data_IF_598519141540
#
_entry.id   IF_598519141540
#
_cell.length_a   1.000
_cell.length_b   1.000
_cell.length_c   1.000
_cell.angle_alpha   90.00
_cell.angle_beta   90.00
_cell.angle_gamma   90.00
#
_symmetry.space_group_name_H-M   'P 1'
#
loop_
_entity.id
_entity.type
_entity.pdbx_description
1 polymer ?
#
# COMPACT_ATOMS: atom_id res chain seq x y z
N UNK A 1 19.92 -31.74 29.76
CA UNK A 1 18.60 -31.07 30.45
C UNK A 1 17.75 -30.84 29.33
N UNK A 2 16.66 -30.90 29.90
CA UNK A 2 15.42 -31.27 29.20
C UNK A 2 14.95 -30.49 27.68
N UNK A 3 14.46 -31.17 26.92
CA UNK A 3 13.70 -31.10 25.46
C UNK A 3 12.58 -29.86 25.33
N UNK A 4 12.34 -29.02 26.38
CA UNK A 4 11.05 -27.81 26.40
C UNK A 4 11.40 -27.21 25.17
N UNK A 5 11.87 -27.40 24.34
CA UNK A 5 12.47 -26.79 22.47
C UNK A 5 10.82 -26.14 22.07
N UNK A 6 11.30 -24.71 21.78
CA UNK A 6 10.28 -24.12 20.59
C UNK A 6 8.93 -23.46 21.13
N UNK A 7 8.24 -24.71 21.59
CA UNK A 7 6.75 -24.96 21.64
C UNK A 7 6.11 -24.21 22.85
N UNK A 8 7.02 -23.93 24.05
CA UNK A 8 6.64 -23.01 25.30
C UNK A 8 6.73 -22.00 24.67
N UNK A 9 8.31 -21.18 24.30
CA UNK A 9 8.62 -20.23 23.73
C UNK A 9 7.78 -19.33 22.95
N UNK A 10 6.84 -20.50 22.04
CA UNK A 10 5.67 -20.27 21.06
C UNK A 10 4.61 -19.56 21.77
N UNK A 11 4.20 -20.41 22.83
CA UNK A 11 2.83 -19.69 23.23
C UNK A 11 3.20 -18.71 24.74
N UNK A 12 4.41 -18.54 25.08
CA UNK A 12 4.63 -17.23 26.21
C UNK A 12 4.26 -15.77 25.09
N UNK A 13 5.14 -16.27 23.63
CA UNK A 13 5.02 -14.65 22.54
C UNK A 13 3.77 -14.57 22.19
N UNK A 14 2.92 -15.94 22.07
CA UNK A 14 1.42 -15.82 21.32
C UNK A 14 0.52 -15.09 22.81
N UNK A 15 0.87 -15.66 24.04
CA UNK A 15 0.19 -15.14 25.46
C UNK A 15 0.56 -12.94 25.43
N UNK A 16 1.88 -12.84 25.00
CA UNK A 16 2.75 -11.80 25.48
C UNK A 16 1.77 -11.09 24.14
N UNK A 17 1.44 -11.29 22.79
CA UNK A 17 1.28 -10.47 21.50
C UNK A 17 -0.58 -10.66 22.19
N UNK A 18 -1.49 -11.40 22.70
CA UNK A 18 -2.67 -11.10 23.01
C UNK A 18 -3.12 -10.41 24.08
N UNK A 19 -2.06 -10.04 25.35
CA UNK A 19 -1.98 -8.85 26.25
C UNK A 19 -1.70 -7.58 26.10
N UNK A 20 -1.07 -7.13 24.47
CA UNK A 20 -0.51 -5.97 24.30
C UNK A 20 -2.01 -5.95 22.75
N UNK A 21 -2.90 -5.22 23.63
CA UNK A 21 -3.56 -4.81 22.52
C UNK A 21 -3.55 -3.20 22.56
N UNK A 22 -3.79 -2.65 21.30
CA UNK A 22 -3.77 -1.66 20.51
C UNK A 22 -1.50 -0.95 20.07
N UNK A 23 -1.87 0.00 19.04
CA UNK A 23 -0.18 0.04 18.60
C UNK A 23 0.04 1.05 19.26
N UNK A 24 1.16 1.15 20.15
CA UNK A 24 1.53 2.44 20.81
C UNK A 24 2.77 2.31 19.51
N UNK A 25 2.53 3.91 19.67
CA UNK A 25 3.20 4.74 18.64
C UNK A 25 4.79 4.61 19.82
N UNK A 26 5.92 4.14 18.75
CA UNK A 26 7.38 4.86 19.29
C UNK A 26 8.07 6.11 18.93
N UNK A 27 7.17 6.88 19.52
CA UNK A 27 7.20 8.27 20.26
C UNK A 27 7.26 8.50 21.27
N UNK A 28 8.32 8.83 22.12
CA UNK A 28 8.84 9.15 23.22
C UNK A 28 8.36 8.43 24.30
N UNK A 29 9.02 7.52 25.23
CA UNK A 29 8.61 7.65 26.52
C UNK A 29 9.53 8.19 27.50
N UNK A 30 10.14 8.72 28.14
CA UNK A 30 10.84 9.77 29.51
C UNK A 30 11.16 8.64 30.34
N UNK A 31 12.43 8.53 30.43
CA UNK A 31 12.90 7.88 31.85
C UNK A 31 12.49 8.28 33.55
N UNK A 32 10.71 7.56 33.75
CA UNK A 32 11.22 7.42 35.04
C UNK A 32 10.18 6.21 35.72
N UNK A 33 10.01 6.02 37.00
CA UNK A 33 9.19 4.37 37.69
C UNK A 33 9.75 3.43 37.15
N UNK A 34 11.04 2.54 37.72
CA UNK A 34 10.52 1.72 39.19
C UNK A 34 11.83 1.73 39.56
N UNK A 35 11.79 2.92 41.10
CA UNK A 35 13.00 2.37 42.22
C UNK A 35 11.77 1.70 43.35
N UNK A 36 12.72 0.15 43.50
CA UNK A 36 12.18 -0.56 44.43
C UNK A 36 13.58 -1.66 44.49
N UNK A 37 14.31 -1.38 46.24
CA UNK A 37 15.63 -2.34 45.89
C UNK A 37 15.38 -3.36 45.57
N UNK A 38 16.45 -3.20 44.50
CA UNK A 38 17.72 -4.49 44.27
C UNK A 38 18.95 -3.34 43.38
N UNK A 39 20.61 -3.91 44.01
CA UNK A 39 21.07 -3.83 43.22
C UNK A 39 21.43 -3.85 41.63
N UNK A 40 21.00 -3.28 40.62
CA UNK A 40 21.02 -3.78 39.43
C UNK A 40 22.65 -4.07 39.16
N UNK A 41 23.15 -4.76 38.98
CA UNK A 41 24.46 -5.22 37.96
C UNK A 41 24.73 -3.97 36.91
N UNK A 42 25.29 -3.24 36.71
CA UNK A 42 25.79 -2.66 35.45
C UNK A 42 26.66 -3.73 34.20
N UNK A 43 26.68 -4.93 34.31
CA UNK A 43 26.57 -6.20 34.34
C UNK A 43 25.32 -6.79 33.69
N UNK A 44 24.68 -6.65 34.22
CA UNK A 44 23.21 -7.33 34.22
C UNK A 44 22.27 -6.48 33.31
N UNK A 45 22.82 -5.59 33.14
CA UNK A 45 22.14 -4.24 32.07
C UNK A 45 22.80 -3.89 30.68
N UNK A 46 24.02 -4.52 30.56
CA UNK A 46 24.62 -4.66 29.55
C UNK A 46 24.26 -6.05 28.66
N UNK A 47 24.67 -7.15 29.90
CA UNK A 47 23.76 -8.43 29.33
C UNK A 47 22.49 -8.27 28.69
N UNK A 48 21.66 -7.59 29.30
CA UNK A 48 20.27 -7.62 28.54
C UNK A 48 20.45 -6.42 27.70
N UNK A 49 21.16 -5.48 27.44
CA UNK A 49 21.05 -4.99 26.10
C UNK A 49 21.96 -5.59 25.38
N UNK A 50 22.87 -6.12 25.15
CA UNK A 50 23.45 -7.35 24.35
C UNK A 50 22.75 -8.35 23.61
N UNK A 51 22.00 -8.79 24.60
CA UNK A 51 20.85 -9.77 24.07
C UNK A 51 19.49 -8.97 23.27
N UNK A 52 19.56 -8.11 23.88
CA UNK A 52 18.21 -7.33 22.96
C UNK A 52 18.75 -6.62 21.58
N UNK A 53 20.16 -6.29 21.43
CA UNK A 53 20.90 -6.12 20.46
C UNK A 53 21.16 -7.29 19.05
N UNK A 54 21.68 -8.36 19.87
CA UNK A 54 21.25 -9.28 18.78
C UNK A 54 20.16 -10.12 18.67
N UNK A 55 18.88 -10.17 19.21
CA UNK A 55 17.52 -10.34 19.11
C UNK A 55 17.09 -9.35 17.70
N UNK A 56 17.27 -7.87 18.03
CA UNK A 56 17.44 -6.67 16.91
C UNK A 56 17.77 -7.55 15.60
N UNK A 57 19.36 -7.78 15.66
CA UNK A 57 19.98 -8.43 14.75
C UNK A 57 19.43 -9.74 13.73
N UNK A 58 18.57 -10.59 14.78
CA UNK A 58 17.66 -11.66 14.19
C UNK A 58 17.09 -11.30 13.65
N UNK A 59 16.18 -10.59 13.92
CA UNK A 59 14.62 -9.57 13.62
C UNK A 59 15.39 -9.23 12.07
N UNK A 60 16.01 -7.90 12.31
CA UNK A 60 16.43 -7.30 11.32
C UNK A 60 17.13 -8.32 10.11
N UNK A 61 17.83 -9.57 9.58
CA UNK A 61 18.18 -10.57 9.27
C UNK A 61 17.09 -11.22 8.28
N UNK A 62 15.99 -11.83 9.79
CA UNK A 62 14.59 -12.88 9.02
C UNK A 62 14.56 -11.34 7.92
N UNK A 63 13.78 -10.05 8.34
CA UNK A 63 13.43 -9.26 7.39
C UNK A 63 14.22 -8.96 6.22
N UNK A 64 15.15 -8.53 6.03
CA UNK A 64 15.95 -9.12 4.76
C UNK A 64 16.10 -10.18 4.12
N UNK A 65 15.71 -11.20 4.69
CA UNK A 65 15.38 -12.01 3.82
C UNK A 65 14.48 -12.61 3.28
N UNK A 66 13.55 -12.63 4.12
CA UNK A 66 11.97 -12.05 3.91
C UNK A 66 11.90 -11.03 2.52
N UNK A 67 11.90 -9.97 3.19
CA UNK A 67 12.03 -8.63 1.63
C UNK A 67 12.89 -8.63 0.37
N UNK A 68 13.84 -9.51 0.69
CA UNK A 68 14.84 -9.56 -0.58
C UNK A 68 15.01 -10.89 -1.05
N UNK A 69 14.44 -11.67 -1.30
CA UNK A 69 14.81 -13.50 -1.51
C UNK A 69 16.10 -13.42 -2.21
N UNK A 70 16.14 -12.78 -3.52
CA UNK A 70 17.56 -13.01 -4.80
C UNK A 70 18.64 -12.85 -4.12
N UNK A 71 18.96 -11.86 -2.91
CA UNK A 71 20.24 -11.34 -2.32
C UNK A 71 20.80 -12.41 -1.68
N UNK A 72 20.46 -13.34 -1.60
CA UNK A 72 21.02 -14.89 -1.10
C UNK A 72 21.26 -15.81 -2.15
N UNK A 73 20.80 -15.65 -3.50
CA UNK A 73 20.64 -16.47 -4.32
C UNK A 73 21.88 -16.27 -4.97
N UNK A 74 22.76 -15.44 -4.76
CA UNK A 74 24.08 -14.69 -5.92
C UNK A 74 25.49 -14.73 -5.11
N UNK A 75 25.45 -15.02 -3.73
CA UNK A 75 26.48 -14.79 -2.63
C UNK A 75 26.98 -16.24 -2.53
N UNK A 76 28.36 -16.67 -3.02
CA UNK A 76 28.96 -17.47 -2.46
C UNK A 76 30.07 -17.52 -1.52
N UNK A 77 30.08 -16.34 -0.79
CA UNK A 77 30.95 -16.26 0.04
C UNK A 77 30.44 -14.92 1.32
N UNK A 78 30.76 -15.33 2.22
CA UNK A 78 30.95 -14.12 3.32
C UNK A 78 31.64 -13.12 3.24
N UNK A 79 32.71 -12.63 2.17
CA UNK A 79 32.97 -11.13 1.91
C UNK A 79 32.83 -10.87 0.62
N UNK A 80 31.27 -11.20 0.28
CA UNK A 80 31.00 -10.46 -1.10
C UNK A 80 30.75 -8.97 -0.58
N UNK A 81 31.18 -7.95 -0.84
CA UNK A 81 31.10 -6.84 -1.29
C UNK A 81 30.01 -5.97 -1.52
N UNK A 82 29.24 -6.93 -2.57
CA UNK A 82 27.96 -6.29 -3.18
C UNK A 82 27.13 -6.24 -1.91
N UNK A 83 27.10 -6.70 -1.10
CA UNK A 83 26.61 -7.06 0.17
C UNK A 83 26.66 -6.07 0.93
N UNK A 84 26.22 -5.07 1.01
CA UNK A 84 26.60 -3.15 1.78
C UNK A 84 26.75 -3.45 3.41
N UNK A 85 27.69 -4.27 3.75
CA UNK A 85 27.91 -4.69 5.25
C UNK A 85 28.29 -2.57 5.78
N UNK A 86 27.74 -2.35 6.64
CA UNK A 86 28.21 -1.59 7.73
C UNK A 86 29.34 -1.81 8.74
N UNK A 87 30.64 -0.68 8.48
CA UNK A 87 31.44 -1.04 9.02
C UNK A 87 31.58 -1.47 10.37
N UNK A 88 30.64 -1.52 11.07
CA UNK A 88 30.26 -2.24 12.52
C UNK A 88 30.81 -3.43 12.65
N UNK A 89 30.33 -4.38 11.44
CA UNK A 89 30.28 -5.15 11.20
C UNK A 89 31.80 -6.21 11.03
N UNK A 90 33.27 -5.39 11.01
CA UNK A 90 34.10 -6.02 10.50
C UNK A 90 35.37 -6.94 12.03
N UNK A 91 34.67 -6.05 12.97
CA UNK A 91 36.02 -5.94 14.77
C UNK A 91 35.43 -7.13 15.51
N UNK A 92 35.03 -8.38 15.26
CA UNK A 92 34.53 -9.45 16.44
C UNK A 92 35.74 -10.46 16.31
N UNK A 93 36.06 -10.71 17.18
CA UNK A 93 37.35 -11.44 16.83
C UNK A 93 36.58 -12.85 17.03
N UNK A 94 37.02 -13.50 15.91
CA UNK A 94 36.57 -14.95 16.23
C UNK A 94 37.25 -16.03 16.34
N UNK A 95 36.77 -16.81 17.41
CA UNK A 95 37.66 -17.83 18.38
C UNK A 95 37.89 -18.57 17.41
N UNK A 96 39.18 -19.42 17.43
CA UNK A 96 39.36 -20.39 16.76
C UNK A 96 39.14 -21.93 16.61
N UNK A 97 38.24 -22.44 15.56
CA UNK A 97 38.09 -23.50 15.40
C UNK A 97 36.53 -24.30 15.75
N UNK A 98 35.76 -23.21 16.07
CA UNK A 98 34.38 -22.91 15.57
C UNK A 98 33.53 -22.38 14.67
N UNK A 99 32.78 -22.91 13.55
CA UNK A 99 32.12 -22.21 12.56
C UNK A 99 31.50 -21.20 13.37
N UNK A 100 31.66 -19.87 12.43
CA UNK A 100 31.25 -18.24 13.02
C UNK A 100 29.83 -18.79 12.84
N UNK A 101 29.05 -18.30 14.02
CA UNK A 101 27.63 -17.74 13.47
C UNK A 101 27.19 -17.27 12.96
N UNK A 102 27.76 -16.84 11.85
CA UNK A 102 27.33 -16.63 10.35
C UNK A 102 27.18 -17.97 9.78
N UNK A 103 27.93 -18.45 9.67
CA UNK A 103 28.26 -19.95 9.03
C UNK A 103 27.02 -20.96 9.52
N UNK A 104 26.50 -21.16 10.56
CA UNK A 104 25.66 -21.75 11.12
C UNK A 104 24.25 -21.35 11.04
N UNK A 105 24.35 -19.95 10.85
CA UNK A 105 23.07 -19.48 10.58
C UNK A 105 22.63 -19.52 9.39
N UNK A 106 23.72 -19.16 8.22
CA UNK A 106 23.66 -19.79 6.64
C UNK A 106 23.77 -21.01 6.63
N UNK A 107 24.08 -22.02 7.00
CA UNK A 107 23.67 -22.92 6.96
C UNK A 107 22.62 -23.45 7.04
N UNK A 108 21.64 -22.89 8.39
CA UNK A 108 20.22 -23.40 8.86
C UNK A 108 19.39 -22.91 7.91
N UNK A 109 19.75 -21.52 7.17
CA UNK A 109 19.02 -21.26 6.29
C UNK A 109 18.97 -21.23 5.03
N UNK A 110 20.22 -21.82 4.53
CA UNK A 110 19.96 -22.56 3.21
C UNK A 110 19.71 -24.11 3.62
N UNK A 111 19.23 -25.05 4.49
CA UNK A 111 18.95 -25.63 4.86
C UNK A 111 17.26 -26.45 5.18
N UNK A 112 17.09 -24.65 5.08
CA UNK A 112 15.29 -24.42 5.61
C UNK A 112 14.54 -23.80 4.23
N UNK A 113 15.67 -23.44 3.37
CA UNK A 113 15.46 -22.81 2.01
C UNK A 113 15.51 -24.45 0.83
N UNK A 114 16.02 -25.72 1.56
CA UNK A 114 15.72 -26.54 0.57
C UNK A 114 14.46 -27.86 0.87
N UNK A 115 14.38 -27.64 1.97
CA UNK A 115 13.10 -28.34 2.80
C UNK A 115 12.06 -27.54 2.38
N UNK A 116 11.71 -26.02 2.26
CA UNK A 116 10.71 -25.79 1.90
C UNK A 116 11.24 -26.04 -0.01
N UNK A 117 10.22 -26.21 -0.38
CA UNK A 117 9.91 -26.07 -1.87
C UNK A 117 9.68 -24.86 -2.28
N UNK A 118 10.59 -24.34 -3.33
CA UNK A 118 10.35 -22.73 -3.54
C UNK A 118 8.62 -23.22 -3.88
N UNK A 119 7.85 -22.63 -3.26
CA UNK A 119 6.48 -22.11 -3.87
C UNK A 119 7.01 -21.20 -4.99
N UNK A 120 7.17 -21.39 -6.01
CA UNK A 120 6.77 -20.92 -7.30
C UNK A 120 5.52 -19.90 -6.67
N UNK A 121 5.95 -18.34 -6.50
CA UNK A 121 4.86 -17.70 -6.67
C UNK A 121 3.99 -18.20 -8.00
N UNK A 122 2.93 -18.81 -7.82
CA UNK A 122 2.28 -18.67 -8.93
C UNK A 122 1.79 -17.14 -8.92
N UNK A 123 2.22 -16.53 -9.36
CA UNK A 123 1.47 -14.97 -9.95
C UNK A 123 -0.08 -15.47 -10.27
N UNK A 124 -0.90 -15.55 -9.53
CA UNK A 124 -2.03 -15.84 -9.90
C UNK A 124 -2.62 -15.06 -10.89
N UNK A 125 -2.71 -15.51 -12.21
CA UNK A 125 -2.89 -14.66 -12.92
C UNK A 125 -4.32 -14.53 -13.26
N UNK A 126 -4.44 -13.21 -11.99
CA UNK A 126 -5.72 -12.45 -11.61
C UNK A 126 -6.38 -12.05 -12.89
N UNK A 127 -7.76 -12.24 -12.98
CA UNK A 127 -8.79 -12.01 -13.95
C UNK A 127 -8.61 -10.35 -13.58
N UNK A 128 -8.30 -10.23 -15.59
CA UNK A 128 -8.51 -8.60 -15.88
C UNK A 128 -9.60 -8.70 -15.75
N UNK A 129 -10.09 -8.22 -14.64
CA UNK A 129 -11.75 -7.76 -13.93
C UNK A 129 -12.40 -6.79 -15.90
N UNK A 130 -13.51 -7.00 -16.48
CA UNK A 130 -13.61 -7.11 -17.69
C UNK A 130 -14.68 -5.46 -17.29
N UNK A 131 -13.99 -4.74 -17.43
CA UNK A 131 -14.13 -3.05 -17.69
C UNK A 131 -15.50 -2.97 -18.43
N UNK A 132 -16.78 -3.38 -18.18
CA UNK A 132 -17.64 -3.30 -19.46
C UNK A 132 -17.37 -1.07 -19.71
N UNK A 133 -16.74 -1.53 -20.84
CA UNK A 133 -16.24 -0.05 -21.48
C UNK A 133 -17.84 0.75 -21.46
N UNK A 134 -19.08 0.05 -22.10
CA UNK A 134 -19.96 0.65 -22.58
C UNK A 134 -20.44 0.71 -20.98
N UNK A 135 -21.13 0.07 -20.14
CA UNK A 135 -21.20 0.20 -18.76
C UNK A 135 -20.54 1.66 -18.25
N UNK A 136 -19.61 1.59 -18.13
CA UNK A 136 -18.75 3.03 -17.68
C UNK A 136 -18.52 3.98 -18.32
N UNK A 137 -19.17 4.05 -20.20
CA UNK A 137 -19.39 5.00 -20.72
C UNK A 137 -20.88 5.64 -20.73
N UNK A 138 -21.97 4.35 -20.38
CA UNK A 138 -23.06 5.07 -20.49
C UNK A 138 -23.50 5.54 -18.89
N UNK A 139 -23.16 4.90 -17.57
CA UNK A 139 -22.86 5.63 -16.53
C UNK A 139 -22.89 7.24 -16.21
N UNK A 140 -21.25 7.47 -17.03
CA UNK A 140 -20.78 9.03 -17.14
C UNK A 140 -22.17 9.46 -18.15
N UNK A 141 -22.67 9.16 -19.43
CA UNK A 141 -23.15 9.97 -20.31
C UNK A 141 -24.66 10.13 -19.71
N UNK A 142 -25.23 9.29 -19.03
CA UNK A 142 -26.12 9.36 -18.19
C UNK A 142 -26.12 10.74 -17.01
N UNK A 143 -25.29 10.84 -16.82
CA UNK A 143 -24.82 11.83 -15.73
C UNK A 143 -24.62 13.31 -16.38
N UNK A 144 -23.56 13.13 -17.69
CA UNK A 144 -23.42 14.16 -18.68
C UNK A 144 -24.71 14.70 -18.94
N UNK A 145 -25.71 14.03 -19.64
CA UNK A 145 -26.76 14.21 -20.16
C UNK A 145 -28.18 15.02 -19.33
N UNK A 146 -27.94 14.73 -17.72
CA UNK A 146 -28.80 15.83 -17.04
C UNK A 146 -28.23 17.34 -17.09
N UNK A 147 -26.67 17.62 -17.20
CA UNK A 147 -25.87 18.80 -17.04
C UNK A 147 -25.50 19.38 -18.33
N UNK A 148 -26.58 18.84 -19.64
CA UNK A 148 -26.13 19.64 -20.60
C UNK A 148 -24.60 19.74 -21.12
N UNK A 149 -23.71 18.19 -20.92
CA UNK A 149 -22.37 18.07 -21.19
C UNK A 149 -22.41 17.11 -21.80
N UNK A 150 -21.87 17.72 -23.48
CA UNK A 150 -21.91 16.33 -24.16
C UNK A 150 -21.37 14.84 -23.82
N UNK A 151 -21.75 13.79 -24.47
CA UNK A 151 -21.19 12.64 -24.37
C UNK A 151 -20.01 12.80 -24.54
N UNK A 152 -19.42 11.76 -23.52
CA UNK A 152 -17.79 11.10 -23.81
C UNK A 152 -17.87 9.76 -24.97
N UNK A 153 -16.38 9.74 -25.22
CA UNK A 153 -16.07 8.85 -26.05
C UNK A 153 -14.90 7.85 -25.34
N UNK A 154 -14.78 7.10 -25.63
CA UNK A 154 -14.03 5.70 -24.72
C UNK A 154 -12.92 6.21 -25.57
N UNK A 155 -11.54 6.30 -25.27
CA UNK A 155 -9.90 6.30 -25.10
C UNK A 155 -9.08 5.04 -24.68
N UNK A 156 -8.49 4.41 -25.36
CA UNK A 156 -7.93 2.87 -25.20
C UNK A 156 -6.65 3.30 -24.24
N UNK A 157 -6.23 4.69 -25.07
CA UNK A 157 -4.68 5.15 -24.08
C UNK A 157 -5.12 5.49 -22.59
N UNK A 158 -6.08 6.30 -22.17
CA UNK A 158 -6.11 6.39 -20.98
C UNK A 158 -6.70 5.41 -20.19
N UNK A 159 -7.87 4.55 -20.87
CA UNK A 159 -8.21 3.22 -20.36
C UNK A 159 -6.83 2.37 -19.91
N UNK A 160 -6.05 2.09 -20.53
CA UNK A 160 -4.36 1.63 -20.16
C UNK A 160 -3.58 2.27 -18.90
N UNK A 161 -3.67 3.77 -18.67
CA UNK A 161 -3.26 4.55 -17.92
C UNK A 161 -3.92 4.49 -16.82
N UNK A 162 -5.42 4.42 -16.87
CA UNK A 162 -5.91 4.23 -15.46
C UNK A 162 -5.92 2.67 -15.21
N UNK A 163 -5.53 1.65 -15.99
CA UNK A 163 -5.23 0.18 -15.42
C UNK A 163 -3.71 0.20 -14.93
N UNK A 164 -2.77 1.01 -15.46
CA UNK A 164 -1.34 0.67 -14.59
C UNK A 164 -1.90 1.74 -13.48
N UNK A 165 -2.03 2.43 -12.95
CA UNK A 165 -3.03 3.21 -11.42
C UNK A 165 -3.71 2.36 -11.17
N UNK A 166 -4.50 1.50 -11.78
CA UNK A 166 -5.81 0.89 -10.70
C UNK A 166 -4.90 -0.28 -9.69
N UNK A 167 -4.03 -1.01 -10.89
CA UNK A 167 -2.91 -2.03 -10.48
C UNK A 167 -1.95 -1.81 -9.32
N UNK A 168 -1.18 -0.20 -9.00
CA UNK A 168 -0.58 -0.09 -8.68
C UNK A 168 -1.03 0.47 -7.39
N UNK A 169 -2.68 1.12 -7.45
CA UNK A 169 -3.20 1.54 -6.19
C UNK A 169 -3.82 0.05 -5.41
N UNK A 170 -4.07 -1.64 -6.30
CA UNK A 170 -4.37 -2.05 -5.13
C UNK A 170 -3.20 -3.18 -4.89
N UNK A 171 -1.89 -3.30 -5.93
CA UNK A 171 -0.82 -4.11 -5.56
C UNK A 171 0.02 -3.58 -4.13
N UNK A 172 0.44 -2.22 -5.01
CA UNK A 172 1.67 -1.40 -3.94
C UNK A 172 1.17 -0.21 -2.78
N UNK A 173 0.31 0.52 -2.88
CA UNK A 173 -0.13 1.72 -2.34
C UNK A 173 -1.46 0.83 -0.92
N UNK A 174 -2.41 0.24 -1.42
CA UNK A 174 -3.63 0.11 -0.90
C UNK A 174 -4.48 1.25 -0.01
N UNK A 175 -3.90 2.09 -0.53
CA UNK A 175 -5.05 3.52 -0.61
C UNK A 175 -5.24 4.84 -2.05
N UNK A 176 -6.41 5.16 -2.09
CA UNK A 176 -6.69 6.10 -3.19
C UNK A 176 -5.32 7.00 -2.69
N UNK A 177 -4.85 7.53 -4.13
CA UNK A 177 -3.52 8.29 -3.80
C UNK A 177 -3.63 9.07 -5.47
N UNK A 178 -3.53 10.42 -5.90
CA UNK A 178 -3.57 10.75 -7.13
C UNK A 178 -2.43 10.67 -7.81
N UNK A 179 -2.63 10.02 -8.89
CA UNK A 179 -1.56 10.05 -9.84
C UNK A 179 -0.74 11.30 -10.15
N UNK A 180 0.69 11.50 -10.15
CA UNK A 180 1.00 12.62 -10.50
C UNK A 180 1.80 12.73 -11.97
N UNK A 181 1.63 14.11 -12.61
CA UNK A 181 2.31 14.54 -13.80
C UNK A 181 1.66 14.02 -14.89
N UNK A 182 0.29 13.41 -15.50
CA UNK A 182 0.20 12.83 -16.27
C UNK A 182 -0.78 13.31 -16.95
N UNK A 183 -1.10 14.78 -17.09
CA UNK A 183 -1.82 15.85 -17.70
C UNK A 183 -3.22 15.40 -18.24
N UNK A 184 -3.56 13.92 -17.41
CA UNK A 184 -4.98 14.04 -16.95
C UNK A 184 -5.89 14.31 -16.27
N UNK A 185 -7.35 14.10 -16.32
CA UNK A 185 -8.15 14.26 -14.84
C UNK A 185 -8.04 13.27 -14.99
N UNK A 186 -8.15 13.10 -13.59
CA UNK A 186 -8.55 11.54 -12.62
C UNK A 186 -9.43 11.49 -11.48
N UNK A 187 -10.33 10.76 -11.63
CA UNK A 187 -11.35 10.47 -10.48
C UNK A 187 -10.93 9.27 -9.74
N UNK A 188 -10.79 8.77 -8.23
CA UNK A 188 -10.38 7.60 -7.86
C UNK A 188 -11.73 7.01 -7.12
N UNK A 189 -11.87 5.89 -7.31
CA UNK A 189 -12.76 5.31 -6.00
C UNK A 189 -12.64 3.73 -5.72
N UNK A 190 -12.44 3.94 -4.06
CA UNK A 190 -12.49 2.87 -3.43
C UNK A 190 -13.75 2.09 -2.27
N UNK A 191 -13.86 0.78 -2.40
CA UNK A 191 -14.28 -0.09 -1.85
C UNK A 191 -14.09 -1.05 -1.13
N UNK A 192 -14.35 -1.50 0.20
CA UNK A 192 -14.19 -3.03 0.55
C UNK A 192 -15.87 -3.55 0.84
N UNK A 193 -15.63 -4.87 0.34
CA UNK A 193 -16.85 -5.43 0.34
C UNK A 193 -17.08 -6.88 0.21
N UNK A 194 -18.58 -7.83 -0.10
CA UNK A 194 -18.29 -8.73 -0.53
C UNK A 194 -18.44 -9.01 -1.85
N UNK A 195 -18.81 -8.17 -3.08
CA UNK A 195 -18.51 -8.19 -4.53
C UNK A 195 -17.85 -7.05 -4.88
N UNK A 196 -17.20 -7.14 -6.13
CA UNK A 196 -16.49 -6.34 -6.89
C UNK A 196 -17.63 -4.99 -7.46
N UNK A 197 -16.90 -3.88 -6.54
CA UNK A 197 -17.80 -2.63 -7.30
C UNK A 197 -17.39 -2.85 -8.56
N UNK A 198 -19.14 -2.23 -9.26
CA UNK A 198 -18.48 -1.60 -11.17
C UNK A 198 -18.55 -0.14 -11.01
N UNK A 199 -18.66 0.13 -12.45
CA UNK A 199 -18.54 1.39 -12.86
C UNK A 199 -19.66 2.73 -12.40
N UNK A 200 -21.02 1.73 -12.22
CA UNK A 200 -22.35 2.92 -11.91
C UNK A 200 -21.95 2.65 -10.72
N UNK A 201 -21.34 1.89 -9.50
CA UNK A 201 -21.10 2.26 -7.98
C UNK A 201 -20.03 3.50 -7.80
N UNK A 202 -18.80 3.40 -8.62
CA UNK A 202 -17.99 4.32 -8.54
C UNK A 202 -18.70 5.97 -9.24
N UNK A 203 -19.70 5.69 -10.72
CA UNK A 203 -19.85 7.27 -10.76
C UNK A 203 -21.03 7.98 -9.84
N UNK A 204 -21.98 7.20 -9.32
CA UNK A 204 -23.29 7.01 -8.29
C UNK A 204 -22.12 7.64 -7.12
N UNK A 205 -21.45 7.84 -6.65
CA UNK A 205 -20.71 8.07 -5.78
C UNK A 205 -20.02 9.77 -5.93
N UNK A 206 -19.54 9.32 -6.72
CA UNK A 206 -18.86 10.59 -7.49
C UNK A 206 -19.74 11.69 -8.18
N UNK A 207 -21.03 11.56 -8.52
CA UNK A 207 -22.12 12.10 -8.78
C UNK A 207 -22.65 12.49 -7.81
N UNK A 208 -23.03 11.86 -6.85
CA UNK A 208 -23.19 12.30 -5.08
C UNK A 208 -22.80 13.38 -4.41
N UNK A 209 -21.70 14.27 -4.75
CA UNK A 209 -21.10 14.89 -4.65
C UNK A 209 -21.68 16.68 -5.27
N UNK A 210 -22.64 16.20 -6.12
CA UNK A 210 -23.54 17.12 -7.22
C UNK A 210 -24.24 18.09 -5.69
N UNK A 211 -24.59 17.30 -4.25
CA UNK A 211 -24.78 18.05 -3.27
C UNK A 211 -24.07 19.26 -2.21
N UNK A 212 -23.08 19.27 -2.35
CA UNK A 212 -22.08 20.33 -2.21
C UNK A 212 -21.38 21.30 -3.03
N UNK A 213 -21.94 20.82 -4.03
CA UNK A 213 -21.50 21.92 -5.53
C UNK A 213 -22.14 23.30 -5.32
N UNK A 214 -21.88 24.40 -5.24
CA UNK A 214 -23.15 25.47 -5.14
C UNK A 214 -22.65 26.39 -6.35
N UNK A 215 -23.24 26.27 -7.45
CA UNK A 215 -23.53 26.35 -8.73
C UNK A 215 -23.38 28.31 -8.69
N UNK A 216 -23.88 28.90 -7.72
CA UNK A 216 -24.00 30.15 -8.04
C UNK A 216 -22.19 31.16 -7.33
N UNK A 217 -21.97 30.11 -6.76
CA UNK A 217 -20.78 30.21 -5.96
C UNK A 217 -19.55 29.35 -6.48
N UNK A 218 -19.29 28.83 -7.96
CA UNK A 218 -17.78 28.29 -7.93
C UNK A 218 -16.88 28.06 -7.19
N UNK A 219 -16.06 27.24 -6.90
CA UNK A 219 -14.75 27.50 -6.68
C UNK A 219 -13.78 28.13 -7.37
N UNK A 220 -13.22 29.25 -6.56
CA UNK A 220 -12.31 30.67 -7.03
C UNK A 220 -10.89 29.99 -6.72
N UNK A 221 -10.67 29.80 -5.35
CA UNK A 221 -9.51 29.01 -5.21
C UNK A 221 -9.18 27.76 -5.01
N UNK A 222 -7.81 27.39 -5.18
CA UNK A 222 -7.75 25.73 -5.01
C UNK A 222 -8.00 25.69 -3.02
N UNK A 223 -8.39 26.32 -2.07
CA UNK A 223 -8.91 25.84 -0.76
C UNK A 223 -10.58 25.98 -0.82
N UNK A 224 -11.10 26.69 -1.61
CA UNK A 224 -12.40 26.70 -1.72
C UNK A 224 -12.87 25.13 -2.53
N UNK A 225 -12.07 25.19 -3.51
CA UNK A 225 -12.03 24.06 -4.22
C UNK A 225 -11.88 22.60 -3.31
N UNK A 226 -10.78 22.44 -2.93
CA UNK A 226 -10.58 21.50 -1.48
C UNK A 226 -11.47 21.01 -1.01
N UNK A 227 -11.69 22.23 0.00
CA UNK A 227 -13.10 22.39 0.51
C UNK A 227 -14.39 22.07 0.19
N UNK A 228 -14.59 22.30 -1.62
CA UNK A 228 -16.49 21.76 -1.95
C UNK A 228 -16.65 20.43 -1.79
N UNK A 229 -15.61 19.58 -1.75
CA UNK A 229 -15.60 17.73 -1.51
C UNK A 229 -16.26 17.89 -2.68
N UNK A 230 -16.65 18.77 -4.01
CA UNK A 230 -16.79 18.44 -5.20
C UNK A 230 -16.48 17.87 -6.26
N UNK A 231 -14.91 17.99 -6.80
CA UNK A 231 -14.14 17.27 -7.12
C UNK A 231 -14.56 16.33 -8.41
N UNK A 232 -14.79 15.68 -8.09
CA UNK A 232 -15.19 13.84 -8.66
C UNK A 232 -16.44 14.56 -9.57
N UNK A 233 -17.43 15.30 -8.87
CA UNK A 233 -18.81 15.50 -9.29
C UNK A 233 -18.72 16.68 -10.55
N UNK A 234 -17.10 17.75 -10.31
CA UNK A 234 -17.60 18.62 -11.79
C UNK A 234 -16.88 17.81 -12.75
N UNK A 235 -15.73 17.19 -12.44
CA UNK A 235 -14.82 16.56 -13.13
C UNK A 235 -15.99 15.37 -14.57
N UNK A 236 -16.92 14.29 -13.95
CA UNK A 236 -17.74 14.16 -14.42
C UNK A 236 -18.73 14.65 -15.02
N UNK A 237 -19.08 15.78 -14.89
CA UNK A 237 -20.28 16.62 -15.83
C UNK A 237 -19.05 17.59 -16.10
N UNK A 238 -18.01 18.07 -16.41
CA UNK A 238 -16.99 18.65 -17.24
C UNK A 238 -17.19 18.57 -18.53
N UNK A 239 -17.99 20.10 -19.22
CA UNK A 239 -18.68 20.00 -20.43
C UNK A 239 -16.92 20.15 -21.72
N UNK A 240 -16.18 20.51 -21.35
CA UNK A 240 -14.80 20.61 -21.72
C UNK A 240 -14.04 19.18 -22.17
N UNK A 241 -14.04 18.64 -21.53
CA UNK A 241 -13.50 16.80 -20.93
C UNK A 241 -14.55 16.00 -22.43
N UNK A 242 -13.53 15.52 -23.17
CA UNK A 242 -13.90 14.75 -24.53
C UNK A 242 -14.58 13.02 -24.07
N UNK A 243 -13.10 12.93 -24.00
CA UNK A 243 -12.29 11.39 -23.68
C UNK A 243 -12.41 10.82 -22.12
N UNK A 244 -13.06 9.69 -22.13
CA UNK A 244 -12.69 8.69 -21.09
C UNK A 244 -12.21 7.42 -21.27
N UNK A 245 -10.78 7.16 -20.04
CA UNK A 245 -10.57 5.87 -20.05
C UNK A 245 -10.86 5.42 -18.37
N UNK A 246 -11.95 4.13 -18.34
CA UNK A 246 -11.50 3.44 -16.90
C UNK A 246 -11.11 2.13 -16.62
N UNK A 247 -10.44 2.13 -15.46
CA UNK A 247 -10.18 0.45 -15.31
C UNK A 247 -10.51 -0.06 -13.85
N UNK A 248 -10.72 -1.21 -13.40
CA UNK A 248 -10.79 -1.65 -12.59
C UNK A 248 -10.03 -3.02 -11.66
N UNK A 249 -9.13 -2.51 -10.70
CA UNK A 249 -8.30 -3.59 -10.16
C UNK A 249 -8.93 -3.96 -8.56
N UNK A 250 -8.70 -5.36 -7.98
CA UNK A 250 -8.68 -5.71 -6.76
C UNK A 250 -8.08 -6.32 -6.40
N UNK A 251 -8.14 -6.26 -4.82
CA UNK A 251 -6.88 -6.90 -3.96
C UNK A 251 -7.90 -7.64 -2.52
N UNK A 252 -7.68 -9.43 -2.82
CA UNK A 252 -8.13 -10.02 -1.87
C UNK A 252 -9.57 -11.12 -2.59
N UNK A 253 -10.21 -11.71 -2.44
CA UNK A 253 -11.37 -12.64 -2.41
C UNK A 253 -12.54 -12.42 -1.53
N UNK A 254 -13.49 -12.99 -2.05
CA UNK A 254 -14.69 -13.45 -1.03
C UNK A 254 -14.57 -13.80 0.02
N UNK A 255 -14.75 -13.73 1.58
CA UNK A 255 -15.34 -12.63 1.44
C UNK A 255 -15.30 -11.17 1.60
N UNK A 256 -13.61 -10.47 1.48
CA UNK A 256 -13.56 -9.76 1.63
C UNK A 256 -12.34 -9.08 0.08
N UNK A 257 -13.84 -8.06 -0.64
CA UNK A 257 -12.55 -8.09 -1.85
C UNK A 257 -12.93 -6.80 -1.63
N UNK A 258 -11.02 -5.87 -1.77
CA UNK A 258 -11.27 -4.35 -2.11
C UNK A 258 -11.11 -4.33 -3.57
N UNK A 259 -11.96 -3.22 -3.70
CA UNK A 259 -12.16 -2.62 -5.69
C UNK A 259 -11.18 -1.39 -5.78
N UNK A 260 -10.84 -0.86 -6.29
CA UNK A 260 -10.19 0.32 -6.95
C UNK A 260 -10.77 0.68 -8.24
N UNK A 261 -11.24 1.72 -8.69
CA UNK A 261 -11.25 2.09 -9.56
C UNK A 261 -10.90 3.73 -10.43
N UNK A 262 -10.38 3.27 -11.18
CA UNK A 262 -9.87 4.96 -11.44
C UNK A 262 -10.21 5.24 -12.73
N UNK A 263 -10.60 6.60 -13.08
CA UNK A 263 -11.43 7.31 -14.42
C UNK A 263 -10.18 8.05 -14.69
N UNK A 264 -9.56 7.96 -15.63
CA UNK A 264 -9.01 9.00 -16.37
C UNK A 264 -9.85 9.94 -17.93
N UNK A 265 -9.70 11.30 -17.68
CA UNK A 265 -10.26 12.19 -18.17
C UNK A 265 -9.52 12.97 -19.21
N UNK A 266 -9.92 13.41 -21.06
CA UNK A 266 -8.80 14.10 -21.59
C UNK A 266 -10.44 14.90 -22.36
N UNK A 267 -9.92 16.65 -22.55
CA UNK A 267 -8.97 17.21 -21.27
C UNK A 267 -9.40 16.75 -20.77
N UNK A 268 -8.27 17.43 -19.11
CA UNK A 268 -8.42 17.58 -17.88
C UNK A 268 -9.83 18.42 -17.36
N UNK A 269 -10.35 18.07 -16.28
CA UNK A 269 -11.32 19.45 -15.52
C UNK A 269 -10.92 20.78 -14.43
N UNK A 270 -11.56 20.58 -13.60
CA UNK A 270 -11.46 21.11 -13.21
C UNK A 270 -10.28 22.25 -12.57
N UNK A 271 -10.63 23.05 -13.85
CA UNK A 271 -9.72 24.54 -13.78
C UNK A 271 -10.12 25.29 -12.97
N UNK A 272 -9.48 26.11 -12.33
CA UNK A 272 -9.88 27.38 -11.54
C UNK A 272 -9.91 28.31 -12.52
N UNK A 273 -11.17 29.13 -12.22
CA UNK A 273 -11.55 30.13 -13.29
C UNK A 273 -12.91 29.66 -14.16
N UNK A 274 -12.80 28.11 -14.38
CA UNK A 274 -13.56 27.79 -15.68
C UNK A 274 -14.84 27.45 -15.52
N UNK A 275 -15.32 27.53 -13.91
CA UNK A 275 -16.29 26.36 -13.37
C UNK A 275 -17.22 26.52 -14.36
N UNK A 276 -17.60 27.76 -14.04
CA UNK A 276 -19.32 28.41 -14.57
C UNK A 276 -19.56 28.39 -16.02
N UNK A 277 -18.36 27.93 -16.50
CA UNK A 277 -18.67 27.28 -18.77
C UNK A 277 -18.63 25.66 -18.06
N UNK A 278 -17.86 24.96 -17.49
CA UNK A 278 -17.82 23.49 -17.38
C UNK A 278 -18.58 22.85 -16.66
N UNK A 279 -19.89 23.37 -15.66
CA UNK A 279 -20.48 22.79 -14.79
C UNK A 279 -21.66 23.41 -14.52
N UNK A 280 -22.64 22.90 -15.36
CA UNK A 280 -23.67 23.29 -15.74
C UNK A 280 -24.75 22.86 -14.83
N UNK A 281 -25.91 23.80 -14.38
CA UNK A 281 -26.50 23.21 -13.88
C UNK A 281 -27.69 22.39 -14.73
N UNK A 282 -28.49 21.61 -14.33
CA UNK A 282 -29.61 20.76 -15.05
C UNK A 282 -30.63 20.95 -15.65
#
# INVERSE_FOLDING_TARGET
MSTSTLFEKEAKALQLKKRLKSPVSYRRLPFEVFAADDTVSVDDIVSNLSVVEELKFQIDFILMVIKRPWVLSQSTSVTDTRIGVPKCWANHPVSDGAPNFFQTIHAHARSALREYPAEEKTVTKREHVNVGKSACLDAHNRARASHKSGSLEWDAGLAEDAQKWADHLANDVGHMVHAQNTGEGENLFWSMGSHVANCEDAVRAWVSEEAYYRYDHPPRTFNEFSASKAGHFTQVVWKGTRKLGVAISTKGKAPTVETFIVARYSPPGNWLGEFSENVMHP
#
